data_IF_414861614782
#
_entry.id   IF_414861614782
#
_cell.length_a   1.000
_cell.length_b   1.000
_cell.length_c   1.000
_cell.angle_alpha   90.00
_cell.angle_beta   90.00
_cell.angle_gamma   90.00
#
_symmetry.space_group_name_H-M   'P 1'
#
loop_
_entity.id
_entity.type
_entity.pdbx_description
1 polymer ?
#
# COMPACT_ATOMS: atom_id res chain seq x y z
N UNK A 1 6.57 23.46 -25.34
CA UNK A 1 6.68 21.45 -24.93
C UNK A 1 5.57 21.59 -23.71
N UNK A 2 4.47 21.07 -23.76
CA UNK A 2 3.06 21.26 -23.56
C UNK A 2 3.09 20.89 -22.31
N UNK A 3 2.84 21.59 -20.57
CA UNK A 3 2.96 21.49 -19.60
C UNK A 3 3.04 19.43 -19.10
N UNK A 4 1.19 19.28 -19.54
CA UNK A 4 0.91 18.27 -19.18
C UNK A 4 2.34 17.12 -19.93
N UNK A 5 2.37 16.95 -21.19
CA UNK A 5 3.38 16.31 -21.87
C UNK A 5 4.67 15.82 -20.82
N UNK A 6 5.59 16.91 -20.27
CA UNK A 6 6.29 17.58 -19.23
C UNK A 6 6.12 16.30 -18.22
N UNK A 7 4.55 16.71 -17.18
CA UNK A 7 4.33 15.83 -16.35
C UNK A 7 4.13 14.36 -16.42
N UNK A 8 3.83 14.20 -17.68
CA UNK A 8 3.79 12.13 -17.96
C UNK A 8 5.59 11.45 -18.16
N UNK A 9 6.04 12.59 -18.94
CA UNK A 9 7.56 12.13 -19.64
C UNK A 9 8.05 11.67 -18.11
N UNK A 10 7.82 12.59 -17.21
CA UNK A 10 9.32 12.11 -16.20
C UNK A 10 9.38 11.13 -15.07
N UNK A 11 7.43 10.59 -14.81
CA UNK A 11 7.25 9.38 -14.29
C UNK A 11 7.44 8.29 -15.42
N UNK A 12 7.09 8.07 -16.58
CA UNK A 12 7.78 7.36 -17.75
C UNK A 12 9.03 7.19 -17.69
N UNK A 13 9.86 7.79 -17.83
CA UNK A 13 11.54 8.01 -17.88
C UNK A 13 11.67 6.80 -16.82
N UNK A 14 11.07 7.29 -15.29
CA UNK A 14 11.48 6.56 -14.26
C UNK A 14 10.85 5.31 -14.03
N UNK A 15 9.90 5.01 -14.80
CA UNK A 15 9.32 3.08 -14.97
C UNK A 15 10.02 2.44 -15.60
N UNK A 16 10.71 3.33 -17.01
CA UNK A 16 11.78 2.82 -17.78
C UNK A 16 13.00 1.96 -17.49
N UNK A 17 13.13 3.55 -16.24
CA UNK A 17 15.00 3.15 -16.04
C UNK A 17 14.48 2.18 -14.99
N UNK A 18 13.28 1.97 -14.40
CA UNK A 18 12.95 0.68 -12.99
C UNK A 18 13.54 -0.62 -13.63
N UNK A 19 13.19 -0.48 -15.04
CA UNK A 19 12.85 -1.91 -15.94
C UNK A 19 14.35 -1.67 -16.32
N UNK A 20 14.99 -1.13 -16.59
CA UNK A 20 16.47 -1.41 -17.05
C UNK A 20 17.35 -1.93 -15.91
N UNK A 21 17.10 -1.27 -14.85
CA UNK A 21 18.03 -1.49 -13.58
C UNK A 21 17.60 -2.95 -13.23
N UNK A 22 16.34 -3.13 -13.31
CA UNK A 22 15.73 -4.62 -12.64
C UNK A 22 16.43 -5.78 -13.50
N UNK A 23 16.28 -5.00 -15.42
CA UNK A 23 16.42 -6.50 -15.87
C UNK A 23 18.02 -6.76 -15.84
N UNK A 24 18.90 -5.52 -15.44
CA UNK A 24 20.26 -5.51 -15.36
C UNK A 24 20.49 -6.74 -13.92
N UNK A 25 19.72 -6.33 -12.76
CA UNK A 25 19.85 -7.18 -11.89
C UNK A 25 19.68 -9.12 -12.38
N UNK A 26 18.49 -9.15 -13.32
CA UNK A 26 17.78 -10.34 -13.52
C UNK A 26 18.96 -11.28 -14.30
N UNK A 27 19.63 -10.51 -15.45
CA UNK A 27 20.72 -10.75 -15.90
C UNK A 27 22.16 -11.31 -14.94
N UNK A 28 22.41 -10.18 -14.01
CA UNK A 28 23.31 -10.59 -13.26
C UNK A 28 23.20 -12.26 -12.15
N UNK A 29 21.77 -12.37 -11.75
CA UNK A 29 21.58 -13.61 -11.40
C UNK A 29 21.59 -15.01 -11.93
N UNK A 30 21.43 -14.42 -13.10
CA UNK A 30 21.67 -15.38 -14.53
C UNK A 30 20.72 -16.02 -15.53
N UNK A 31 19.42 -15.15 -15.02
CA UNK A 31 18.35 -15.24 -15.55
C UNK A 31 18.11 -14.56 -17.14
N UNK A 32 17.39 -14.51 -17.36
CA UNK A 32 16.19 -13.67 -18.60
C UNK A 32 15.46 -12.65 -18.64
N UNK A 33 15.97 -11.47 -18.38
CA UNK A 33 14.36 -10.33 -18.13
C UNK A 33 13.69 -10.14 -19.13
N UNK A 34 13.84 -10.69 -20.38
CA UNK A 34 12.40 -10.76 -21.14
C UNK A 34 11.82 -11.53 -20.25
N UNK A 35 11.77 -12.86 -20.58
CA UNK A 35 11.51 -13.76 -19.86
C UNK A 35 10.60 -13.43 -18.14
N UNK A 36 11.54 -12.96 -17.56
CA UNK A 36 10.95 -11.95 -16.55
C UNK A 36 9.73 -11.19 -16.24
N UNK A 37 10.10 -10.30 -17.07
CA UNK A 37 9.66 -9.13 -17.81
C UNK A 37 7.96 -10.02 -17.95
N UNK A 38 7.82 -10.83 -19.17
CA UNK A 38 6.73 -11.36 -19.48
C UNK A 38 5.96 -12.11 -18.50
N UNK A 39 6.87 -12.73 -17.55
CA UNK A 39 6.37 -13.60 -16.30
C UNK A 39 5.48 -12.35 -15.38
N UNK A 40 6.25 -11.16 -14.88
CA UNK A 40 5.65 -10.16 -14.27
C UNK A 40 4.51 -9.44 -15.10
N UNK A 41 4.35 -8.81 -16.12
CA UNK A 41 2.81 -9.03 -16.81
C UNK A 41 2.17 -9.60 -16.88
N UNK A 42 2.58 -10.82 -16.83
CA UNK A 42 1.13 -12.00 -17.24
C UNK A 42 0.55 -12.41 -15.35
N UNK A 43 1.58 -12.24 -14.51
CA UNK A 43 1.25 -12.54 -13.13
C UNK A 43 0.36 -10.98 -12.46
N UNK A 44 0.68 -10.41 -13.36
CA UNK A 44 0.00 -8.89 -13.07
C UNK A 44 -1.55 -8.50 -13.85
N UNK A 45 -1.50 -8.80 -14.51
CA UNK A 45 -2.67 -8.68 -15.82
C UNK A 45 -3.48 -9.62 -16.24
N UNK A 46 -2.66 -10.98 -15.98
CA UNK A 46 -3.60 -11.92 -16.85
C UNK A 46 -5.13 -12.92 -16.39
N UNK A 47 -4.97 -12.63 -14.75
CA UNK A 47 -6.23 -13.00 -14.49
C UNK A 47 -7.01 -11.60 -13.67
N UNK A 48 -8.62 -11.64 -13.23
CA UNK A 48 -9.31 -10.92 -12.31
C UNK A 48 -8.73 -10.73 -10.86
N UNK A 49 -7.86 -11.95 -10.67
CA UNK A 49 -7.39 -12.15 -9.30
C UNK A 49 -6.55 -11.38 -9.11
N UNK A 50 -5.26 -11.31 -10.30
CA UNK A 50 -3.89 -11.02 -10.44
C UNK A 50 -4.18 -8.89 -10.54
N UNK A 51 -5.08 -8.68 -11.38
CA UNK A 51 -5.64 -7.62 -11.61
C UNK A 51 -5.59 -6.73 -10.03
N UNK A 52 -6.81 -7.42 -9.46
CA UNK A 52 -7.13 -7.46 -8.36
C UNK A 52 -6.42 -7.05 -7.21
N UNK A 53 -5.00 -7.97 -6.96
CA UNK A 53 -3.80 -8.16 -6.37
C UNK A 53 -2.87 -7.00 -6.45
N UNK A 54 -2.90 -6.25 -7.75
CA UNK A 54 -1.85 -5.27 -7.91
C UNK A 54 -2.88 -4.06 -7.94
N UNK A 55 -4.07 -4.05 -7.83
CA UNK A 55 -4.89 -2.77 -7.46
C UNK A 55 -4.60 -2.76 -6.05
N UNK A 56 -5.11 -4.12 -5.32
CA UNK A 56 -4.66 -3.71 -3.44
C UNK A 56 -3.49 -3.43 -3.07
N UNK A 57 -2.07 -3.75 -4.29
CA UNK A 57 -1.07 -2.92 -3.67
C UNK A 57 -0.74 -1.31 -4.31
N UNK A 58 -1.14 -0.80 -5.33
CA UNK A 58 -1.10 -0.22 -5.93
C UNK A 58 -1.74 1.21 -5.08
N UNK A 59 -3.32 0.69 -4.76
CA UNK A 59 -3.94 1.12 -4.19
C UNK A 59 -3.58 2.47 -2.74
N UNK A 60 -2.79 1.29 -2.05
CA UNK A 60 -2.03 2.13 -0.61
C UNK A 60 -0.36 3.40 -1.34
N UNK A 61 0.01 2.39 -1.81
CA UNK A 61 0.91 3.85 -2.81
C UNK A 61 0.57 4.47 -3.28
N UNK A 62 -0.48 4.84 -4.02
CA UNK A 62 -0.97 6.24 -4.51
C UNK A 62 -1.21 6.47 -3.90
N UNK A 63 -2.07 6.46 -3.03
CA UNK A 63 -2.48 7.23 -1.49
C UNK A 63 -1.62 7.58 -0.43
N UNK A 64 -0.61 7.01 -0.40
CA UNK A 64 0.76 7.47 0.35
C UNK A 64 1.51 8.76 -0.41
N UNK A 65 1.80 8.42 -2.01
CA UNK A 65 2.15 9.29 -2.52
C UNK A 65 1.97 10.66 -2.79
N UNK A 66 0.00 10.48 -2.84
CA UNK A 66 -0.18 11.44 -2.64
C UNK A 66 -0.79 12.12 -1.25
N UNK A 67 -0.43 11.75 -0.38
CA UNK A 67 -0.35 12.37 1.09
C UNK A 67 0.78 13.11 1.31
N UNK A 68 1.46 12.59 1.07
CA UNK A 68 3.05 13.24 0.36
C UNK A 68 3.29 14.51 -0.35
N UNK A 69 2.78 14.21 -1.42
CA UNK A 69 2.47 15.24 -2.11
C UNK A 69 1.74 16.38 -1.84
N UNK A 70 0.91 16.26 -0.83
CA UNK A 70 0.07 17.59 -0.57
C UNK A 70 0.58 18.04 0.51
N UNK A 71 1.39 17.10 1.33
CA UNK A 71 2.03 17.88 2.20
C UNK A 71 3.60 18.91 2.26
N UNK A 72 3.96 18.67 1.11
CA UNK A 72 4.94 19.14 0.30
C UNK A 72 4.39 20.16 -0.45
N UNK A 73 3.47 20.30 -0.86
CA UNK A 73 2.52 21.72 -1.07
C UNK A 73 1.99 22.90 -0.13
N UNK A 74 2.13 21.95 1.09
CA UNK A 74 2.36 23.17 2.24
C UNK A 74 3.36 23.48 2.34
N UNK A 75 4.67 23.30 2.11
CA UNK A 75 6.15 23.36 2.67
C UNK A 75 6.74 22.39 3.88
N UNK A 76 5.45 21.29 4.11
CA UNK A 76 5.86 20.46 5.03
C UNK A 76 6.77 18.92 4.51
N UNK A 77 7.74 18.50 5.34
CA UNK A 77 8.15 17.52 4.52
C UNK A 77 7.49 16.22 5.16
N UNK A 78 7.30 15.20 4.48
CA UNK A 78 6.69 14.11 5.64
C UNK A 78 7.62 12.73 5.27
N UNK A 79 8.73 12.79 5.94
CA UNK A 79 9.55 11.53 5.70
C UNK A 79 9.17 10.17 6.59
N UNK A 80 7.84 10.20 7.49
CA UNK A 80 8.01 9.34 8.22
C UNK A 80 6.27 8.07 7.44
N UNK A 81 6.07 8.89 6.04
CA UNK A 81 4.72 8.04 5.77
C UNK A 81 4.92 6.48 5.44
N UNK A 82 5.81 5.96 5.58
CA UNK A 82 6.02 4.38 5.18
C UNK A 82 5.14 3.77 6.61
N UNK A 83 5.88 4.99 7.82
CA UNK A 83 5.74 4.36 9.03
C UNK A 83 4.54 4.72 9.45
N UNK A 84 3.44 5.97 9.04
CA UNK A 84 2.50 6.22 8.83
C UNK A 84 1.21 5.22 8.66
N UNK A 85 1.38 4.31 7.34
CA UNK A 85 0.87 3.43 7.05
C UNK A 85 0.72 2.15 7.55
N UNK A 86 1.94 1.85 7.64
CA UNK A 86 2.19 0.43 8.77
C UNK A 86 1.53 0.80 10.44
N UNK A 87 1.46 1.55 10.51
CA UNK A 87 1.07 2.13 11.82
C UNK A 87 -0.58 2.16 11.86
N UNK A 88 -1.20 2.56 10.72
CA UNK A 88 -2.05 2.29 10.44
C UNK A 88 -2.77 1.10 10.29
N UNK A 89 -2.68 0.79 9.27
CA UNK A 89 -2.73 -0.62 8.81
C UNK A 89 -2.82 -1.54 9.63
N UNK A 90 -1.82 -1.60 10.86
CA UNK A 90 -2.31 -2.43 12.14
C UNK A 90 -3.25 -2.28 12.84
N UNK A 91 -3.60 -0.84 13.15
CA UNK A 91 -4.88 -0.34 13.86
C UNK A 91 -5.99 -0.55 13.47
N UNK A 92 -5.79 -0.34 12.48
CA UNK A 92 -7.25 -0.53 11.57
C UNK A 92 -7.52 -2.30 11.73
N UNK A 93 -6.31 -3.57 11.20
CA UNK A 93 -6.40 -4.36 11.51
C UNK A 93 -7.04 -4.50 13.27
N UNK A 94 -6.59 -4.32 13.52
CA UNK A 94 -6.69 -4.40 15.63
C UNK A 94 -8.04 -4.32 15.22
N UNK A 95 -8.76 -3.41 15.38
CA UNK A 95 -9.71 -2.74 15.51
C UNK A 95 -11.20 -3.95 14.14
N UNK A 96 -10.54 -4.31 13.49
CA UNK A 96 -11.32 -5.17 12.32
C UNK A 96 -11.89 -6.50 12.66
N UNK A 97 -10.35 -6.43 13.90
CA UNK A 97 -10.66 -8.11 14.73
C UNK A 97 -11.76 -8.51 15.51
N UNK A 98 -11.41 -6.89 16.34
CA UNK A 98 -12.24 -6.33 17.72
C UNK A 98 -13.55 -6.51 17.37
N UNK A 99 -13.87 -5.66 16.17
CA UNK A 99 -15.31 -5.65 15.99
C UNK A 99 -15.69 -6.04 15.12
N UNK A 100 -15.45 -6.66 14.22
CA UNK A 100 -15.77 -7.78 13.01
C UNK A 100 -16.28 -8.60 12.99
N UNK A 101 -16.43 -9.84 14.62
CA UNK A 101 -17.16 -10.74 14.37
C UNK A 101 -16.15 -11.89 14.85
N UNK A 102 -14.92 -11.29 14.21
CA UNK A 102 -13.88 -12.96 13.71
C UNK A 102 -13.29 -13.61 14.65
N UNK A 103 -14.27 -14.40 14.43
CA UNK A 103 -13.30 -16.51 15.13
C UNK A 103 -11.99 -16.54 14.42
N UNK A 104 -11.11 -16.84 15.22
CA UNK A 104 -9.87 -16.67 15.23
C UNK A 104 -9.20 -18.15 15.70
N UNK A 105 -8.71 -19.30 14.88
CA UNK A 105 -8.19 -20.27 15.32
C UNK A 105 -6.56 -20.77 15.58
N UNK A 106 -6.56 -20.55 16.75
CA UNK A 106 -5.39 -20.89 17.67
C UNK A 106 -4.61 -22.31 18.35
N UNK A 107 -3.98 -23.28 17.99
CA UNK A 107 -3.81 -24.33 18.24
C UNK A 107 -4.82 -25.39 17.71
N UNK A 108 -5.52 -25.14 16.43
CA UNK A 108 -6.81 -25.86 16.32
C UNK A 108 -8.07 -25.71 17.23
N UNK A 109 -8.19 -24.87 18.40
CA UNK A 109 -9.37 -24.09 18.98
C UNK A 109 -9.60 -23.18 18.42
N UNK A 110 -10.99 -22.69 18.01
CA UNK A 110 -11.72 -21.57 17.62
C UNK A 110 -12.09 -20.52 18.71
N UNK A 111 -11.59 -19.49 18.58
CA UNK A 111 -11.77 -18.80 20.07
C UNK A 111 -11.99 -17.34 19.15
N UNK A 112 -13.42 -16.58 20.00
CA UNK A 112 -14.15 -15.47 19.80
C UNK A 112 -12.71 -14.45 19.91
N UNK A 113 -12.49 -13.76 19.08
CA UNK A 113 -11.45 -12.27 19.81
C UNK A 113 -12.30 -11.20 19.61
N UNK A 114 -13.19 -11.11 19.49
CA UNK A 114 -14.34 -10.23 18.87
C UNK A 114 -14.82 -9.67 20.11
N UNK A 115 -14.87 -8.59 20.50
CA UNK A 115 -15.40 -7.52 21.74
C UNK A 115 -17.13 -7.17 21.41
N UNK A 116 -17.10 -7.13 20.33
CA UNK A 116 -18.70 -6.61 19.62
C UNK A 116 -18.65 -7.49 17.77
N UNK A 117 -19.67 -7.25 17.43
CA UNK A 117 -20.11 -7.86 16.04
C UNK A 117 -20.38 -6.49 15.63
N UNK A 118 -20.06 -5.03 14.95
CA UNK A 118 -20.78 -4.07 14.26
C UNK A 118 -21.65 -4.40 12.70
N UNK A 119 -22.35 -3.62 11.99
CA UNK A 119 -22.67 -4.19 10.92
C UNK A 119 -21.22 -4.01 9.89
N UNK A 120 -21.13 -3.95 8.74
CA UNK A 120 -20.06 -4.10 7.80
C UNK A 120 -19.66 -2.72 7.36
N UNK A 121 -20.75 -1.79 7.45
CA UNK A 121 -20.62 -0.42 6.90
C UNK A 121 -20.05 0.78 7.75
N UNK A 122 -20.60 0.24 9.58
CA UNK A 122 -20.34 1.01 10.31
C UNK A 122 -18.61 0.29 10.59
N UNK A 123 -18.37 -1.08 10.66
CA UNK A 123 -17.21 -1.14 10.75
C UNK A 123 -16.20 -0.30 9.87
N UNK A 124 -16.56 -0.23 9.17
CA UNK A 124 -15.64 0.29 7.85
C UNK A 124 -15.30 1.69 8.09
N UNK A 125 -16.24 2.30 8.89
CA UNK A 125 -15.89 3.85 9.02
C UNK A 125 -15.04 3.77 9.89
N UNK A 126 -15.52 2.99 11.27
CA UNK A 126 -14.46 3.07 12.37
C UNK A 126 -13.28 2.87 11.85
N UNK A 127 -13.13 1.74 11.10
CA UNK A 127 -11.31 1.30 10.36
C UNK A 127 -10.87 2.48 9.87
N UNK A 128 -11.30 3.23 9.13
CA UNK A 128 -10.99 4.15 8.45
C UNK A 128 -10.66 5.49 9.79
N UNK A 129 -11.17 5.24 10.64
CA UNK A 129 -11.54 6.68 11.37
C UNK A 129 -10.01 6.22 12.40
N UNK A 130 -9.87 4.90 12.75
CA UNK A 130 -8.70 4.45 13.06
C UNK A 130 -7.69 4.48 12.28
N UNK A 131 -7.47 4.43 10.93
CA UNK A 131 -6.48 4.77 10.40
C UNK A 131 -6.20 6.03 10.45
N UNK A 132 -6.70 6.82 10.03
CA UNK A 132 -6.52 8.46 10.26
C UNK A 132 -6.17 8.78 11.63
N UNK A 133 -6.62 8.56 12.60
CA UNK A 133 -5.88 8.71 13.21
C UNK A 133 -5.06 8.51 14.34
N UNK A 134 -4.06 7.20 13.97
CA UNK A 134 -3.35 5.68 14.12
C UNK A 134 -2.24 6.48 13.49
N UNK A 135 -2.67 6.85 12.20
CA UNK A 135 -1.51 7.39 10.99
C UNK A 135 -1.02 8.73 11.73
N UNK A 136 -2.26 9.70 12.21
CA UNK A 136 -2.05 10.83 12.50
C UNK A 136 -1.16 11.34 13.90
N UNK A 137 -1.08 10.16 14.53
CA UNK A 137 -0.81 10.19 16.37
C UNK A 137 0.74 9.70 15.57
N UNK A 138 1.42 9.08 14.55
CA UNK A 138 2.61 8.24 14.12
C UNK A 138 3.19 9.72 13.55
N UNK A 139 2.43 10.76 12.73
CA UNK A 139 3.65 11.63 12.62
C UNK A 139 4.04 12.58 13.31
N UNK A 140 3.50 12.75 14.87
CA UNK A 140 3.98 13.86 16.05
C UNK A 140 5.67 12.95 16.46
N UNK A 141 5.58 11.82 16.07
CA UNK A 141 7.03 11.51 16.19
C UNK A 141 8.67 11.86 15.55
N UNK A 142 9.19 13.27 16.08
CA UNK A 142 10.01 13.52 15.63
C UNK A 142 10.94 12.44 14.57
N UNK A 143 11.19 12.53 13.29
CA UNK A 143 12.44 11.92 12.57
C UNK A 143 13.66 12.78 13.18
N UNK A 144 14.06 12.75 13.78
CA UNK A 144 15.46 13.36 13.40
C UNK A 144 16.66 13.11 12.68
#
# INVERSE_FOLDING_TARGET
MNKVFREILWPMVAVLAAFVVGGIIVLLIGDNPFVTFYHLIGNSFGSLNDIGYTLFIATPLIFTGLAVAVAFRCGLLNIGAEGQLYVAAFATAWVGIKFGGTVVTIFGKQEDWSWYSLPSVLLILVCMLTAVIAGGIWEQFPVY
#
